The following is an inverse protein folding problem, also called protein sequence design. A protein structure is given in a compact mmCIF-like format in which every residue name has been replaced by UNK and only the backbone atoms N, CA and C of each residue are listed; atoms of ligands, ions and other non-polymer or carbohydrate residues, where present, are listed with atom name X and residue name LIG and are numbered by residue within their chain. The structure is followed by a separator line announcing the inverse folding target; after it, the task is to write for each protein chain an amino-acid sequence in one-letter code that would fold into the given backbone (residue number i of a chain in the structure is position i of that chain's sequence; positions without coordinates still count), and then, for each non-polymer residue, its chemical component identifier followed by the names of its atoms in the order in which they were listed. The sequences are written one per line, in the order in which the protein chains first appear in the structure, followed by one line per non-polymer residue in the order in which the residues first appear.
data_IF_457688467194
#
_entry.id   IF_457688467194
#
_cell.length_a   1.000
_cell.length_b   1.000
_cell.length_c   1.000
_cell.angle_alpha   90.00
_cell.angle_beta   90.00
_cell.angle_gamma   90.00
#
_symmetry.space_group_name_H-M   'P 1'
#
loop_
_entity.id
_entity.type
_entity.pdbx_description
1 polymer ?
#
# COMPACT_ATOMS: atom_id res chain seq x y z
N UNK A 1 -22.52 -3.78 8.99
CA UNK A 1 -21.32 -3.55 7.75
C UNK A 1 -20.06 -2.17 8.69
N UNK A 2 -21.38 -1.14 9.03
CA UNK A 2 -19.76 -0.03 9.78
C UNK A 2 -18.64 -0.49 10.35
N UNK A 3 -18.56 -1.63 10.81
CA UNK A 3 -17.51 -1.78 11.55
C UNK A 3 -15.97 -2.11 10.39
N UNK A 4 -16.76 -2.74 9.49
CA UNK A 4 -16.22 -3.45 8.05
C UNK A 4 -15.39 -2.08 7.82
N UNK A 5 -15.55 -1.03 7.14
CA UNK A 5 -15.26 0.44 6.49
C UNK A 5 -14.09 0.73 7.59
N UNK A 6 -13.74 0.64 9.09
CA UNK A 6 -12.63 0.85 9.53
C UNK A 6 -11.69 0.66 9.34
N UNK A 7 -11.50 -0.87 9.05
CA UNK A 7 -10.80 -2.09 8.06
C UNK A 7 -10.00 -1.60 6.90
N UNK A 8 -10.50 -1.16 6.39
CA UNK A 8 -10.94 -0.88 5.02
C UNK A 8 -10.02 0.44 5.11
N UNK A 9 -10.88 1.77 5.99
CA UNK A 9 -10.01 3.13 5.84
C UNK A 9 -8.26 2.76 6.68
N UNK A 10 -8.13 2.21 7.50
CA UNK A 10 -7.10 1.57 7.91
C UNK A 10 -6.16 1.31 6.75
N UNK A 11 -6.20 0.13 6.08
CA UNK A 11 -5.29 -0.42 4.85
C UNK A 11 -5.35 0.92 4.04
N UNK A 12 -6.58 1.54 4.11
CA UNK A 12 -6.23 2.72 2.61
C UNK A 12 -5.16 3.93 3.23
N UNK A 13 -5.48 4.23 4.50
CA UNK A 13 -4.35 4.91 5.68
C UNK A 13 -2.87 4.68 4.98
N UNK A 14 -2.55 2.99 5.54
CA UNK A 14 -1.40 2.38 5.31
C UNK A 14 -0.64 2.61 3.84
N UNK A 15 -1.53 2.00 2.72
CA UNK A 15 -1.08 2.29 1.36
C UNK A 15 -1.23 3.99 1.33
N UNK A 16 -2.04 5.10 1.30
CA UNK A 16 -1.49 5.93 1.54
C UNK A 16 -0.50 6.90 1.77
N UNK A 17 -0.03 6.67 3.16
CA UNK A 17 1.59 6.86 3.64
C UNK A 17 2.48 6.16 2.91
N UNK A 18 2.19 4.61 2.36
CA UNK A 18 3.47 4.35 1.48
C UNK A 18 3.56 5.07 0.24
N UNK A 19 2.50 5.56 -0.23
CA UNK A 19 2.84 6.33 -1.75
C UNK A 19 2.97 7.31 -1.41
N UNK A 20 2.73 8.37 -0.31
CA UNK A 20 3.18 9.70 -0.27
C UNK A 20 4.55 10.03 -0.08
N UNK A 21 5.18 8.80 0.82
CA UNK A 21 6.67 8.71 1.03
C UNK A 21 7.05 8.87 0.27
N UNK A 22 6.76 7.62 -0.88
CA UNK A 22 7.69 7.28 -1.90
C UNK A 22 7.43 8.63 -3.24
N UNK A 23 6.48 8.78 -3.21
CA UNK A 23 5.91 10.35 -3.84
C UNK A 23 6.71 11.30 -3.84
N UNK A 24 7.47 11.40 -2.56
CA UNK A 24 8.34 12.83 -1.95
C UNK A 24 9.91 12.28 -1.96
N UNK A 25 10.38 11.08 -1.67
CA UNK A 25 11.41 10.16 -1.92
C UNK A 25 11.58 8.69 -2.81
N UNK A 26 12.52 9.25 -3.57
CA UNK A 26 13.01 7.58 -4.69
C UNK A 26 13.79 6.39 -3.74
N UNK A 27 13.99 5.32 -3.56
CA UNK A 27 14.76 5.18 -2.90
C UNK A 27 15.39 3.94 -4.42
N UNK A 28 16.15 4.32 -4.69
CA UNK A 28 16.96 3.72 -6.03
C UNK A 28 18.21 2.78 -5.60
N UNK A 29 17.84 0.94 -5.80
CA UNK A 29 19.49 0.40 -6.11
C UNK A 29 20.19 0.62 -6.52
N UNK A 30 21.04 0.55 -5.73
CA UNK A 30 22.50 0.50 -6.11
C UNK A 30 23.41 -0.50 -6.41
N UNK A 31 23.06 -1.64 -7.02
CA UNK A 31 23.74 -3.04 -7.42
C UNK A 31 24.92 -2.94 -7.99
N UNK A 32 25.95 -3.65 -7.83
CA UNK A 32 25.97 -4.81 -6.85
C UNK A 32 26.22 -4.39 -5.82
N UNK A 33 26.33 -3.06 -5.35
CA UNK A 33 26.54 -2.85 -3.91
C UNK A 33 24.84 -2.88 -3.13
N UNK A 34 25.05 -3.47 -1.63
CA UNK A 34 23.30 -3.14 -1.12
C UNK A 34 23.19 -2.28 -0.67
N UNK A 35 22.94 -1.21 -1.33
CA UNK A 35 23.00 0.31 -1.23
C UNK A 35 21.23 0.94 -1.92
N UNK A 36 21.24 1.91 -1.30
CA UNK A 36 19.75 2.47 -2.14
C UNK A 36 20.99 4.31 -2.24
N UNK A 37 19.87 4.86 -3.37
CA UNK A 37 19.95 6.43 -3.55
C UNK A 37 18.82 6.90 -3.07
N UNK A 38 18.85 7.59 -2.06
CA UNK A 38 17.65 8.46 -1.94
C UNK A 38 17.54 9.68 -3.05
N UNK A 39 16.57 9.55 -4.17
CA UNK A 39 15.94 10.61 -4.91
C UNK A 39 14.73 10.89 -4.57
N UNK A 40 14.55 12.44 -5.09
CA UNK A 40 13.51 12.98 -5.16
C UNK A 40 13.47 14.31 -4.15
N UNK A 41 12.62 14.93 -3.69
CA UNK A 41 12.55 16.30 -3.08
C UNK A 41 13.32 15.89 -1.74
N UNK A 42 12.67 15.13 -0.45
CA UNK A 42 13.31 14.86 0.25
C UNK A 42 15.26 14.41 0.09
N UNK A 43 15.67 13.28 -0.65
CA UNK A 43 16.76 13.17 -0.87
C UNK A 43 17.54 14.49 -1.35
N UNK A 44 16.79 15.37 -1.92
CA UNK A 44 17.31 16.96 -2.31
C UNK A 44 17.60 17.74 -1.30
N UNK A 45 16.92 17.77 -0.09
CA UNK A 45 16.49 18.49 1.03
C UNK A 45 17.09 18.31 2.00
N UNK A 46 17.49 16.84 2.53
CA UNK A 46 18.09 15.79 3.51
C UNK A 46 19.42 15.15 3.19
N UNK A 47 19.99 15.30 3.03
CA UNK A 47 21.43 14.43 2.13
C UNK A 47 22.02 13.31 2.72
N UNK A 48 21.82 13.35 4.24
CA UNK A 48 22.23 12.88 5.57
C UNK A 48 21.70 11.14 5.08
N UNK A 49 22.80 10.04 5.06
CA UNK A 49 22.28 8.75 5.57
C UNK A 49 21.58 8.59 6.35
N UNK A 50 21.21 8.96 7.66
CA UNK A 50 19.68 8.65 8.47
C UNK A 50 18.47 8.88 7.76
N UNK A 51 18.47 9.98 7.36
CA UNK A 51 17.41 10.40 6.78
C UNK A 51 16.77 9.12 5.58
N UNK A 52 17.79 8.47 4.72
CA UNK A 52 17.83 7.42 3.98
C UNK A 52 16.82 6.45 4.17
N UNK A 53 17.79 6.13 5.44
CA UNK A 53 17.58 4.50 6.56
C UNK A 53 15.79 5.03 6.76
N UNK A 54 15.60 6.51 7.51
CA UNK A 54 14.35 6.18 8.07
C UNK A 54 13.21 6.51 7.04
N UNK A 55 13.33 6.84 6.11
CA UNK A 55 12.32 7.15 4.92
C UNK A 55 12.42 5.52 4.06
N UNK A 56 13.23 4.88 4.03
CA UNK A 56 12.92 3.70 3.35
C UNK A 56 12.42 2.66 4.46
N UNK A 57 12.94 2.47 5.79
CA UNK A 57 11.99 1.71 7.06
C UNK A 57 10.76 2.71 6.54
N UNK A 58 10.35 3.97 7.28
CA UNK A 58 8.65 3.50 6.52
C UNK A 58 7.81 3.23 5.87
N UNK A 59 8.42 3.49 4.52
CA UNK A 59 8.30 3.15 3.52
C UNK A 59 7.71 1.42 3.50
N UNK A 60 9.06 0.52 3.74
CA UNK A 60 8.41 -0.64 4.14
C UNK A 60 7.46 -1.15 5.19
N UNK A 61 7.47 -0.48 6.60
CA UNK A 61 6.59 -0.24 7.44
C UNK A 61 5.20 -0.20 7.01
N UNK A 62 4.93 1.06 6.18
CA UNK A 62 3.32 1.00 5.96
C UNK A 62 3.31 -0.11 5.13
N UNK A 63 4.07 -0.59 3.91
CA UNK A 63 3.64 -1.67 2.87
C UNK A 63 3.07 -3.27 4.00
N UNK A 64 4.32 -3.30 5.05
CA UNK A 64 3.80 -4.24 5.74
C UNK A 64 2.83 -3.97 6.51
N UNK A 65 2.31 -2.87 7.19
CA UNK A 65 0.97 -2.59 7.77
C UNK A 65 0.00 -2.93 6.99
N UNK A 66 0.42 -2.33 5.70
CA UNK A 66 -1.18 -2.85 4.57
C UNK A 66 -1.70 -3.63 4.85
N UNK A 67 -0.37 -4.54 4.55
CA UNK A 67 -0.79 -5.82 4.28
C UNK A 67 -1.35 -6.76 5.09
N UNK A 68 -0.86 -6.18 6.58
CA UNK A 68 -1.32 -7.10 7.69
C UNK A 68 -2.61 -6.37 7.73
N UNK A 69 -3.23 -4.75 8.17
CA UNK A 69 -4.49 -4.62 7.91
C UNK A 69 -5.69 -5.00 6.82
N UNK A 70 -5.26 -5.73 5.89
CA UNK A 70 -5.57 -6.08 4.88
C UNK A 70 -6.19 -7.67 5.36
N UNK A 71 -5.11 -8.51 5.70
CA UNK A 71 -5.18 -9.77 6.54
C UNK A 71 -6.05 -9.86 7.74
N UNK A 72 -6.22 -8.70 8.55
CA UNK A 72 -7.32 -8.05 9.65
C UNK A 72 -8.55 -8.09 9.08
N UNK A 73 -8.87 -7.41 8.29
CA UNK A 73 -9.86 -7.31 7.47
C UNK A 73 -10.96 -9.04 7.23
N UNK A 74 -9.93 -9.37 6.97
CA UNK A 74 -10.49 -10.93 6.29
C UNK A 74 -10.60 -11.72 7.15
N UNK A 75 -9.95 -11.53 8.63
CA UNK A 75 -10.17 -12.16 9.78
C UNK A 75 -11.65 -11.35 10.65
N UNK A 76 -11.48 -10.33 10.74
CA UNK A 76 -12.26 -9.90 11.24
C UNK A 76 -14.06 -9.92 10.54
N UNK A 77 -13.50 -10.04 9.15
CA UNK A 77 -14.87 -10.45 8.34
C UNK A 77 -15.15 -11.84 8.39
N UNK A 78 -14.47 -12.85 8.71
CA UNK A 78 -14.52 -14.62 9.20
C UNK A 78 -15.35 -14.35 10.66
N UNK A 79 -14.84 -14.18 11.92
CA UNK A 79 -15.27 -13.95 12.64
C UNK A 79 -16.72 -13.85 13.01
N UNK A 80 -16.74 -12.65 12.27
CA UNK A 80 -18.60 -11.87 11.82
C UNK A 80 -19.56 -12.68 11.46
N UNK A 81 -19.12 -13.68 10.43
CA UNK A 81 -19.91 -14.36 9.69
C UNK A 81 -20.58 -15.64 10.58
N UNK A 82 -19.25 -16.44 11.49
CA UNK A 82 -19.19 -17.57 12.46
C UNK A 82 -19.45 -17.15 13.46
N UNK A 83 -19.36 -15.90 14.28
CA UNK A 83 -19.56 -15.79 15.61
C UNK A 83 -20.36 -14.64 15.58
N UNK A 84 -21.53 -14.12 15.16
CA UNK A 84 -21.85 -13.28 14.95
C UNK A 84 -22.75 -13.10 16.79
N UNK A 85 -23.26 -13.70 16.56
CA UNK A 85 -23.72 -13.38 18.77
C UNK A 85 -22.74 -13.27 19.34
N UNK A 86 -21.57 -13.92 19.53
CA UNK A 86 -19.97 -13.44 20.44
C UNK A 86 -19.87 -11.79 20.17
N UNK A 87 -19.43 -11.77 19.06
CA UNK A 87 -18.87 -10.49 18.27
C UNK A 87 -19.77 -9.38 18.74
N UNK A 88 -21.41 -9.42 18.50
CA UNK A 88 -22.42 -8.42 19.03
C UNK A 88 -21.95 -7.64 20.47
N UNK A 89 -21.20 -8.63 21.64
CA UNK A 89 -21.64 -8.18 22.42
C UNK A 89 -19.74 -7.80 22.71
N UNK A 90 -19.17 -7.50 21.97
CA UNK A 90 -17.78 -7.25 21.84
C UNK A 90 -17.45 -5.60 21.87
N UNK A 91 -17.28 -4.76 22.75
CA UNK A 91 -17.26 -3.40 22.43
C UNK A 91 -15.76 -3.07 21.69
N UNK A 92 -16.19 -2.11 20.27
CA UNK A 92 -15.71 -1.99 19.23
C UNK A 92 -13.95 -1.53 19.42
N UNK A 93 -13.96 -1.06 21.13
CA UNK A 93 -12.42 -0.23 21.22
C UNK A 93 -11.40 -1.37 21.35
N UNK A 94 -11.75 -2.65 21.71
CA UNK A 94 -11.16 -4.15 21.87
C UNK A 94 -10.73 -4.48 20.08
N UNK A 95 -11.56 -4.62 19.40
CA UNK A 95 -11.37 -4.52 18.07
C UNK A 95 -9.83 -3.92 17.84
N UNK A 96 -10.08 -2.44 18.32
CA UNK A 96 -9.22 -1.76 17.82
C UNK A 96 -7.99 -1.76 18.64
N UNK A 97 -7.91 -2.20 19.83
CA UNK A 97 -6.55 -2.01 20.33
C UNK A 97 -6.31 -3.55 20.11
N UNK A 98 -6.90 -5.05 19.09
CA UNK A 98 -6.73 -6.50 18.93
C UNK A 98 -5.38 -5.62 17.50
N UNK A 99 -5.83 -4.78 16.59
CA UNK A 99 -5.23 -4.75 15.60
C UNK A 99 -3.93 -3.74 15.59
N UNK A 100 -4.30 -2.86 16.39
CA UNK A 100 -3.42 -1.66 17.01
C UNK A 100 -1.81 -3.04 17.76
N UNK A 101 -2.63 -3.54 18.39
CA UNK A 101 -1.72 -4.73 19.33
C UNK A 101 -0.84 -5.65 17.85
N UNK A 102 -1.15 -6.26 16.87
CA UNK A 102 -0.68 -6.62 16.19
C UNK A 102 -0.01 -5.97 15.16
N UNK A 103 -0.30 -4.80 14.78
CA UNK A 103 0.45 -3.91 13.73
C UNK A 103 1.75 -3.58 14.50
N UNK A 104 1.58 -3.52 15.66
CA UNK A 104 2.76 -2.83 16.81
C UNK A 104 3.55 -3.83 16.33
N UNK A 105 3.33 -5.44 17.16
CA UNK A 105 4.36 -6.48 17.44
C UNK A 105 4.83 -6.86 15.92
N UNK A 106 4.22 -6.90 15.09
CA UNK A 106 4.65 -7.29 13.63
C UNK A 106 5.80 -5.85 13.19
N UNK A 107 5.23 -5.07 13.70
CA UNK A 107 6.23 -3.33 13.39
C UNK A 107 7.24 -3.84 14.37
N UNK A 108 7.68 -3.58 15.15
CA UNK A 108 8.93 -3.78 16.50
C UNK A 108 9.32 -4.93 16.07
N UNK A 109 8.69 -5.90 15.68
CA UNK A 109 9.66 -6.97 15.12
C UNK A 109 10.55 -6.92 13.98
N UNK A 110 9.46 -5.94 12.75
CA UNK A 110 10.43 -5.71 11.35
C UNK A 110 11.61 -4.76 11.99
N UNK A 111 11.28 -3.83 12.46
CA UNK A 111 12.27 -2.63 12.83
C UNK A 111 13.05 -3.22 13.51
N UNK A 112 12.84 -4.17 14.65
CA UNK A 112 14.42 -5.02 15.46
C UNK A 112 15.55 -5.27 14.09
N UNK A 113 14.50 -6.02 13.47
CA UNK A 113 15.50 -7.13 11.97
C UNK A 113 16.25 -5.85 11.18
N UNK A 114 15.50 -4.58 10.74
CA UNK A 114 15.87 -4.10 10.13
C UNK A 114 17.43 -2.95 10.55
N UNK A 115 16.90 -2.32 11.69
CA UNK A 115 18.07 -2.34 12.24
C UNK A 115 19.10 -2.98 12.80
N UNK A 116 18.83 -4.16 12.57
CA UNK A 116 20.78 -5.16 12.79
C UNK A 116 21.13 -5.34 11.23
N UNK A 117 20.52 -4.40 10.06
CA UNK A 117 20.91 -5.39 9.06
C UNK A 117 21.66 -3.82 8.39
N UNK A 118 21.52 -2.52 9.22
CA UNK A 118 22.33 -1.49 8.59
C UNK A 118 23.62 -1.76 8.90
N UNK A 119 24.19 -0.68 7.67
CA UNK A 119 25.61 -0.26 7.87
C UNK A 119 26.32 0.56 7.71
N UNK A 120 26.70 1.46 8.98
CA UNK A 120 27.01 2.89 8.40
C UNK A 120 28.06 3.16 7.37
N UNK A 121 27.83 4.20 6.00
CA UNK A 121 28.48 4.54 4.90
C UNK A 121 30.22 4.73 5.54
N UNK A 122 30.79 4.87 6.68
CA UNK A 122 32.13 5.11 7.24
C UNK A 122 32.48 3.60 7.08
N UNK A 123 31.53 2.50 7.31
CA UNK A 123 32.06 1.01 7.84
C UNK A 123 32.05 0.54 6.85
N UNK A 124 31.06 0.80 5.72
CA UNK A 124 30.97 0.03 4.21
C UNK A 124 32.26 -0.25 3.31
N UNK A 125 32.48 -1.39 3.03
CA UNK A 125 34.03 -2.11 2.59
C UNK A 125 34.33 -1.40 1.15
N UNK A 126 33.19 -0.86 0.51
CA UNK A 126 34.05 -0.74 -0.70
C UNK A 126 33.75 0.96 -1.29
N UNK A 127 34.32 2.02 -0.27
CA UNK A 127 34.56 3.06 -0.41
C UNK A 127 34.31 4.19 -1.14
N UNK A 128 34.94 3.49 -2.98
CA UNK A 128 35.00 4.42 -3.73
C UNK A 128 33.95 4.32 -4.50
N UNK A 129 32.77 3.48 -4.37
CA UNK A 129 31.38 3.89 -4.88
C UNK A 129 30.62 4.47 -4.07
N UNK A 130 30.55 5.37 -3.07
CA UNK A 130 29.99 5.83 -1.98
C UNK A 130 29.69 7.23 -2.85
N UNK A 131 28.54 7.93 -2.58
CA UNK A 131 28.25 9.18 -3.63
C UNK A 131 27.31 9.76 -2.05
N UNK A 132 26.88 10.80 -2.54
CA UNK A 132 25.94 11.79 -1.49
C UNK A 132 24.80 10.96 -2.06
N UNK A 133 23.85 11.59 -0.32
CA UNK A 133 22.27 10.36 -0.40
C UNK A 133 22.27 8.96 -0.51
N UNK A 134 23.48 8.12 -0.45
CA UNK A 134 23.20 6.77 -0.02
C UNK A 134 22.95 6.68 1.10
N UNK A 135 22.61 5.06 1.38
CA UNK A 135 22.56 4.68 2.28
C UNK A 135 22.72 3.18 2.13
N UNK A 136 23.46 2.11 3.12
CA UNK A 136 23.95 1.09 2.62
C UNK A 136 23.41 -0.32 3.84
N UNK A 137 23.54 -1.65 3.57
CA UNK A 137 23.39 -2.38 4.38
C UNK A 137 24.46 -3.55 4.20
N UNK A 138 24.25 -4.55 5.40
CA UNK A 138 24.76 -5.37 5.29
C UNK A 138 24.90 -6.27 3.80
N UNK A 139 26.04 -6.53 3.08
CA UNK A 139 26.04 -7.37 1.86
C UNK A 139 25.85 -8.94 1.99
N UNK A 140 26.16 -9.40 2.79
CA UNK A 140 26.51 -10.66 3.26
C UNK A 140 26.08 -11.12 4.40
N UNK A 141 25.81 -12.26 4.61
CA UNK A 141 25.63 -13.05 5.94
C UNK A 141 24.44 -13.36 6.68
N UNK A 142 24.10 -13.44 7.88
CA UNK A 142 22.77 -14.02 8.76
C UNK A 142 22.25 -12.38 8.71
N UNK A 143 22.77 -11.42 8.53
CA UNK A 143 21.97 -10.30 9.29
C UNK A 143 21.03 -9.65 8.29
N UNK A 144 21.63 -9.75 6.88
CA UNK A 144 20.82 -9.69 5.58
C UNK A 144 19.57 -10.71 5.70
N UNK A 145 19.83 -12.10 5.51
CA UNK A 145 18.98 -12.99 5.59
C UNK A 145 17.51 -12.78 6.28
N UNK A 146 18.31 -12.61 7.71
CA UNK A 146 16.77 -12.15 9.02
C UNK A 146 15.77 -10.98 8.45
N UNK A 147 16.87 -10.01 8.31
CA UNK A 147 16.23 -8.92 7.81
C UNK A 147 14.74 -8.89 6.72
N UNK A 148 15.62 -9.74 5.57
CA UNK A 148 14.89 -10.17 4.29
C UNK A 148 13.48 -10.76 4.56
N UNK A 149 14.08 -12.12 5.32
CA UNK A 149 13.03 -12.81 5.98
C UNK A 149 11.98 -12.69 7.08
N UNK A 150 12.43 -11.65 7.70
CA UNK A 150 11.59 -10.63 8.92
C UNK A 150 10.31 -10.31 7.69
N UNK A 151 10.66 -9.32 6.64
CA UNK A 151 9.65 -8.68 5.95
C UNK A 151 9.41 -9.67 5.04
N UNK A 152 9.62 -10.67 4.66
CA UNK A 152 8.78 -11.06 3.43
C UNK A 152 8.15 -12.37 3.80
N UNK A 153 8.68 -12.88 4.75
CA UNK A 153 8.12 -14.34 6.16
C UNK A 153 6.62 -13.40 6.78
N UNK A 154 7.06 -12.45 7.06
CA UNK A 154 5.49 -11.95 7.92
C UNK A 154 4.69 -11.65 6.75
N UNK A 155 4.87 -11.34 5.33
CA UNK A 155 4.20 -10.44 4.44
C UNK A 155 3.29 -11.85 3.45
N UNK A 156 4.35 -13.28 3.50
CA UNK A 156 3.67 -13.87 3.45
C UNK A 156 2.55 -15.09 3.96
N UNK A 157 3.25 -14.96 5.20
CA UNK A 157 2.45 -15.27 6.27
C UNK A 157 1.15 -14.96 6.49
N UNK A 158 1.22 -13.40 6.35
CA UNK A 158 -0.31 -12.77 5.80
C UNK A 158 -1.16 -12.72 5.01
N UNK A 159 -0.73 -12.87 3.58
CA UNK A 159 -1.28 -13.45 2.51
C UNK A 159 -1.71 -14.95 2.66
N UNK A 160 -1.28 -16.02 3.46
CA UNK A 160 -1.64 -17.58 3.94
C UNK A 160 -2.63 -17.00 4.77
N UNK A 161 -3.12 -16.12 5.56
CA UNK A 161 -3.89 -16.39 7.03
C UNK A 161 -5.01 -15.33 5.76
N UNK A 162 -4.87 -14.67 4.63
CA UNK A 162 -5.98 -13.73 4.31
C UNK A 162 -6.71 -14.74 3.00
N UNK A 163 -5.66 -16.12 2.75
CA UNK A 163 -6.49 -16.72 1.62
C UNK A 163 -7.37 -17.67 2.76
N UNK A 164 -6.75 -18.26 3.57
CA UNK A 164 -7.34 -18.94 4.40
C UNK A 164 -8.78 -18.61 5.27
N UNK A 165 -8.83 -17.29 5.47
CA UNK A 165 -10.10 -16.62 5.70
C UNK A 165 -11.15 -16.31 4.80
N UNK A 166 -10.16 -16.19 3.98
CA UNK A 166 -11.38 -15.71 3.03
C UNK A 166 -12.01 -17.26 2.40
N UNK A 167 -11.08 -18.84 2.60
CA UNK A 167 -11.72 -19.69 2.18
C UNK A 167 -12.93 -19.89 3.06
N UNK A 168 -12.73 -20.00 4.45
CA UNK A 168 -13.32 -20.13 5.36
C UNK A 168 -14.59 -19.37 5.29
N UNK A 169 -14.46 -17.98 4.93
CA UNK A 169 -15.55 -16.91 4.64
C UNK A 169 -16.50 -17.82 3.65
N UNK A 170 -16.15 -17.85 2.39
CA UNK A 170 -16.89 -18.75 1.60
C UNK A 170 -17.48 -19.88 2.48
N UNK A 171 -16.79 -20.91 2.82
CA UNK A 171 -17.21 -22.06 3.43
C UNK A 171 -18.33 -21.86 4.34
N UNK A 172 -18.08 -20.86 4.88
CA UNK A 172 -19.29 -20.39 6.09
C UNK A 172 -20.53 -20.02 5.40
N UNK A 173 -20.21 -18.65 4.28
CA UNK A 173 -21.15 -18.27 3.78
C UNK A 173 -22.32 -19.68 2.87
N UNK A 174 -21.41 -20.78 1.99
CA UNK A 174 -22.29 -21.44 1.34
C UNK A 174 -23.11 -22.47 2.44
N UNK A 175 -22.37 -23.05 3.97
CA UNK A 175 -23.25 -23.62 5.17
C UNK A 175 -24.44 -22.38 5.76
N UNK A 176 -24.73 -21.47 5.25
CA UNK A 176 -25.22 -20.64 5.95
C UNK A 176 -26.72 -20.44 4.77
N UNK A 177 -26.39 -20.58 3.33
CA UNK A 177 -27.07 -20.37 2.55
C UNK A 177 -28.58 -20.59 2.61
N UNK A 178 -29.37 -21.59 3.18
CA UNK A 178 -30.28 -21.86 3.84
C UNK A 178 -31.37 -21.66 5.03
N UNK A 179 -30.09 -20.62 5.92
CA UNK A 179 -30.87 -20.17 6.65
C UNK A 179 -30.92 -18.54 6.36
N UNK A 180 -30.40 -17.86 5.71
CA UNK A 180 -30.31 -16.19 5.84
C UNK A 180 -31.67 -16.07 3.97
N UNK A 181 -31.75 -14.70 4.31
CA UNK A 181 -32.25 -14.26 3.05
C UNK A 181 -31.96 -14.32 2.07
N UNK A 182 -31.95 -14.64 0.89
CA UNK A 182 -32.10 -14.83 -0.93
C UNK A 182 -30.79 -13.58 -1.08
N UNK A 183 -31.50 -12.61 -0.30
CA UNK A 183 -31.22 -11.12 -0.75
C UNK A 183 -29.34 -10.51 -0.26
N UNK A 184 -29.79 -11.17 1.19
CA UNK A 184 -28.98 -10.83 2.22
C UNK A 184 -27.22 -12.18 1.97
N UNK A 185 -27.24 -13.56 1.28
CA UNK A 185 -26.65 -13.51 0.79
C UNK A 185 -25.86 -13.05 -0.93
N UNK A 186 -26.73 -13.31 -1.26
CA UNK A 186 -26.28 -12.35 -2.68
C UNK A 186 -25.24 -11.34 -2.32
N UNK A 187 -25.89 -10.03 -1.45
CA UNK A 187 -25.27 -9.24 -0.90
C UNK A 187 -23.68 -9.87 -0.29
N UNK A 188 -23.68 -10.77 0.48
CA UNK A 188 -22.49 -11.38 0.86
C UNK A 188 -21.72 -11.41 0.32
N UNK A 189 -22.01 -12.63 -1.06
CA UNK A 189 -20.97 -12.90 -1.89
C UNK A 189 -20.83 -11.87 -2.70
N UNK A 190 -21.55 -10.80 -3.38
CA UNK A 190 -20.70 -9.89 -3.85
C UNK A 190 -19.67 -9.12 -3.01
N UNK A 191 -20.05 -8.71 -2.13
CA UNK A 191 -18.77 -8.02 -0.75
C UNK A 191 -17.93 -8.83 -0.92
N UNK A 192 -17.88 -10.32 -0.70
CA UNK A 192 -16.68 -11.45 -0.79
C UNK A 192 -15.98 -11.22 -1.61
N UNK A 193 -16.69 -11.68 -3.17
CA UNK A 193 -16.29 -11.29 -4.43
C UNK A 193 -15.26 -9.96 -4.49
N UNK A 194 -15.47 -9.03 -4.42
CA UNK A 194 -15.13 -7.25 -4.32
C UNK A 194 -14.02 -7.22 -3.41
N UNK A 195 -13.75 -8.48 -2.33
CA UNK A 195 -12.67 -7.53 -1.68
C UNK A 195 -11.57 -8.91 -1.96
N UNK A 196 -12.19 -9.97 -2.48
CA UNK A 196 -10.95 -10.94 -3.41
C UNK A 196 -10.29 -10.00 -4.29
N UNK A 197 -11.19 -9.75 -5.17
CA UNK A 197 -10.48 -8.41 -6.72
C UNK A 197 -9.80 -7.75 -5.85
N UNK A 198 -9.93 -6.74 -4.44
CA UNK A 198 -9.33 -5.62 -4.13
C UNK A 198 -7.90 -6.06 -3.31
N UNK A 199 -7.91 -7.36 -2.75
CA UNK A 199 -6.83 -7.93 -2.51
C UNK A 199 -5.80 -8.75 -3.39
N UNK A 200 -6.49 -9.05 -4.37
CA UNK A 200 -5.10 -9.70 -5.54
C UNK A 200 -4.96 -8.44 -6.61
N UNK A 201 -5.14 -7.17 -6.74
CA UNK A 201 -4.39 -6.00 -7.40
C UNK A 201 -3.17 -6.11 -6.81
N UNK A 202 -3.17 -5.37 -4.67
CA UNK A 202 -1.60 -5.27 -4.54
C UNK A 202 -0.91 -6.54 -4.57
N UNK A 203 -1.67 -7.77 -4.28
CA UNK A 203 -0.58 -9.13 -4.37
C UNK A 203 -0.04 -9.40 -6.13
N UNK A 204 -0.75 -9.10 -6.94
CA UNK A 204 -0.42 -9.05 -7.97
C UNK A 204 0.36 -8.44 -8.76
N UNK A 205 0.17 -6.64 -8.21
CA UNK A 205 1.37 -5.52 -8.98
C UNK A 205 2.04 -4.78 -7.86
N UNK A 206 1.80 -5.30 -6.43
CA UNK A 206 2.77 -4.73 -5.28
C UNK A 206 3.62 -5.93 -4.79
N UNK A 207 3.12 -6.88 -4.08
CA UNK A 207 3.82 -8.06 -3.77
C UNK A 207 5.01 -8.84 -4.36
N UNK A 208 4.25 -9.28 -5.46
CA UNK A 208 5.09 -10.32 -6.80
C UNK A 208 5.81 -9.27 -6.98
N UNK A 209 6.36 -8.17 -7.79
CA UNK A 209 7.08 -7.28 -8.17
C UNK A 209 8.77 -6.97 -6.73
N UNK A 210 8.08 -6.52 -5.75
CA UNK A 210 8.59 -6.48 -4.50
C UNK A 210 9.44 -7.71 -4.36
N UNK A 211 8.89 -8.90 -4.22
CA UNK A 211 9.55 -10.35 -3.96
C UNK A 211 10.34 -10.51 -4.53
N UNK A 212 10.38 -10.31 -6.41
CA UNK A 212 11.35 -10.34 -7.27
C UNK A 212 12.41 -9.58 -6.70
N UNK A 213 12.03 -7.78 -6.19
CA UNK A 213 13.39 -7.15 -6.61
C UNK A 213 14.34 -7.43 -5.08
N UNK A 214 13.27 -8.25 -3.87
CA UNK A 214 14.63 -8.73 -3.03
C UNK A 214 14.99 -10.55 -3.22
N UNK A 215 14.58 -11.20 -4.02
CA UNK A 215 15.36 -12.07 -4.68
C UNK A 215 16.25 -11.40 -5.29
N UNK A 216 16.60 -10.58 -5.89
CA UNK A 216 17.54 -9.93 -6.89
C UNK A 216 18.40 -9.12 -5.67
N UNK A 217 17.92 -8.49 -4.41
CA UNK A 217 18.45 -7.82 -3.61
C UNK A 217 20.08 -8.86 -2.68
N UNK A 218 18.79 -9.94 -2.30
CA UNK A 218 19.22 -11.28 -1.85
C UNK A 218 20.70 -11.88 -3.18
N UNK A 219 20.08 -11.70 -3.85
CA UNK A 219 21.08 -12.30 -5.17
C UNK A 219 22.08 -11.15 -6.21
N UNK A 220 22.51 -10.21 -5.22
CA UNK A 220 23.25 -8.80 -5.89
C UNK A 220 23.73 -9.10 -7.01
N UNK A 221 24.40 -10.41 -7.44
CA UNK A 221 25.72 -10.87 -8.24
C UNK A 221 25.19 -10.79 -9.89
N UNK A 222 23.79 -11.04 -9.72
CA UNK A 222 23.45 -11.85 -11.08
C UNK A 222 23.27 -10.15 -11.78
N UNK A 223 24.06 -10.36 -13.08
CA UNK A 223 23.61 -9.29 -14.44
C UNK A 223 22.08 -8.73 -14.56
N UNK A 224 22.36 -7.62 -14.80
CA UNK A 224 20.57 -6.42 -14.79
C UNK A 224 20.04 -6.72 -13.35
N UNK A 225 20.82 -7.18 -12.25
CA UNK A 225 19.46 -7.00 -10.61
C UNK A 225 19.68 -5.59 -10.64
N UNK A 226 20.23 -4.88 -10.86
CA UNK A 226 19.92 -3.10 -10.53
C UNK A 226 18.60 -2.54 -11.31
N UNK A 227 17.93 -3.22 -12.74
CA UNK A 227 17.64 -2.56 -13.74
C UNK A 227 15.93 -3.46 -13.80
N UNK A 228 16.56 -4.83 -13.02
CA UNK A 228 15.06 -5.03 -12.99
C UNK A 228 14.20 -4.91 -11.87
N UNK A 229 15.25 -4.83 -10.55
CA UNK A 229 15.14 -4.78 -9.13
C UNK A 229 14.40 -3.10 -9.05
N UNK A 230 14.76 -2.21 -9.95
CA UNK A 230 14.19 -0.73 -10.65
C UNK A 230 12.95 -0.89 -10.81
N UNK A 231 12.95 -1.67 -12.01
CA UNK A 231 11.32 -1.72 -12.85
C UNK A 231 10.70 -2.73 -12.06
N UNK A 232 10.61 -3.58 -11.25
CA UNK A 232 9.93 -3.57 -10.18
C UNK A 232 9.75 -3.29 -9.56
N UNK A 233 10.30 -2.34 -8.70
CA UNK A 233 10.00 -1.23 -7.66
C UNK A 233 9.00 -0.06 -8.46
N UNK A 234 9.31 0.35 -9.85
CA UNK A 234 8.44 1.06 -10.47
C UNK A 234 6.80 0.84 -10.60
N UNK A 235 6.68 -0.71 -11.02
CA UNK A 235 5.38 -1.59 -11.26
C UNK A 235 5.25 -1.49 -9.56
N UNK A 236 5.50 -1.95 -8.61
CA UNK A 236 4.83 -1.56 -7.34
C UNK A 236 4.51 -0.65 -6.84
N UNK A 237 4.88 0.18 -7.07
CA UNK A 237 4.68 1.90 -6.89
C UNK A 237 3.32 2.12 -7.46
N UNK A 238 2.93 1.84 -8.70
CA UNK A 238 2.13 2.21 -9.09
C UNK A 238 0.59 1.53 -8.73
N UNK A 239 1.07 0.46 -7.93
CA UNK A 239 -0.09 -0.85 -6.86
C UNK A 239 -1.07 0.21 -6.46
N UNK A 240 -0.72 1.22 -6.17
CA UNK A 240 -1.97 2.40 -5.04
C UNK A 240 -2.77 3.12 -5.99
N UNK A 241 -2.20 3.29 -7.16
CA UNK A 241 -2.61 3.92 -8.12
C UNK A 241 -4.31 3.05 -9.13
N UNK A 242 -3.96 2.00 -8.98
CA UNK A 242 -4.57 0.58 -9.67
C UNK A 242 -5.69 0.25 -8.44
N UNK A 243 -5.09 0.45 -7.38
CA UNK A 243 -5.84 -0.26 -6.84
C UNK A 243 -7.10 0.82 -6.19
N UNK A 244 -6.70 2.54 -6.35
CA UNK A 244 -7.86 3.09 -6.23
C UNK A 244 -8.90 3.27 -6.98
N UNK A 245 -8.23 3.16 -7.81
CA UNK A 245 -9.09 2.51 -9.43
C UNK A 245 -10.12 2.02 -9.36
N UNK A 246 -9.87 0.56 -8.97
CA UNK A 246 -10.52 -0.71 -8.70
C UNK A 246 -11.37 -0.51 -7.48
N UNK A 247 -10.91 0.31 -6.45
CA UNK A 247 -11.91 0.55 -5.09
C UNK A 247 -13.10 1.11 -6.27
N UNK A 248 -12.48 2.15 -6.41
CA UNK A 248 -14.13 3.27 -6.51
C UNK A 248 -14.93 2.26 -7.79
N UNK A 249 -14.16 1.33 -8.94
CA UNK A 249 -15.40 1.14 -9.57
C UNK A 249 -15.90 -0.71 -8.69
N UNK A 250 -15.72 -0.94 -7.85
CA UNK A 250 -16.30 -1.78 -7.32
C UNK A 250 -17.34 -1.70 -6.53
N UNK A 251 -16.82 -0.83 -5.76
CA UNK A 251 -18.00 -0.11 -5.10
C UNK A 251 -18.61 1.46 -5.07
N UNK A 252 -19.83 1.00 -4.99
CA UNK A 252 -21.22 1.84 -5.13
C UNK A 252 -21.01 3.24 -4.63
N UNK A 253 -20.60 2.93 -3.14
CA UNK A 253 -20.30 3.62 -2.34
C UNK A 253 -19.60 4.61 -2.80
N UNK A 254 -18.76 4.53 -3.50
CA UNK A 254 -17.39 5.49 -3.44
C UNK A 254 -17.49 6.11 -4.88
N UNK A 255 -18.14 5.91 -6.09
CA UNK A 255 -18.72 5.86 -7.14
C UNK A 255 -19.75 7.07 -7.08
N UNK A 256 -20.52 7.19 -5.68
CA UNK A 256 -21.47 8.21 -5.89
C UNK A 256 -21.26 9.30 -5.78
N UNK A 257 -20.28 9.53 -4.85
CA UNK A 257 -19.74 10.87 -4.16
C UNK A 257 -18.55 11.34 -5.00
N UNK A 258 -17.90 10.43 -5.97
CA UNK A 258 -16.83 11.12 -7.04
C UNK A 258 -17.49 11.34 -8.38
N UNK A 259 -18.62 10.74 -8.69
CA UNK A 259 -19.70 11.42 -9.82
C UNK A 259 -20.50 12.72 -9.53
N UNK A 260 -20.34 12.92 -8.19
CA UNK A 260 -21.15 14.64 -7.98
C UNK A 260 -19.74 15.27 -7.52
N UNK A 261 -18.37 15.08 -7.25
CA UNK A 261 -17.55 15.73 -7.39
C UNK A 261 -17.14 16.39 -8.76
N UNK A 262 -16.85 15.23 -9.88
CA UNK A 262 -16.97 15.27 -10.93
C UNK A 262 -17.77 16.30 -11.96
N UNK A 263 -19.49 15.86 -11.88
CA UNK A 263 -20.25 17.06 -12.29
C UNK A 263 -20.33 18.56 -11.54
N UNK A 264 -19.75 18.60 -10.57
CA UNK A 264 -19.45 20.00 -10.28
C UNK A 264 -18.69 20.56 -10.84
N UNK A 265 -17.27 19.65 -10.84
CA UNK A 265 -15.82 20.35 -11.45
C UNK A 265 -16.19 20.60 -12.62
N UNK A 266 -16.98 19.77 -13.97
CA UNK A 266 -17.58 20.53 -14.49
C UNK A 266 -18.58 21.28 -14.89
N UNK A 267 -19.42 21.25 -14.25
CA UNK A 267 -19.94 22.56 -14.16
C UNK A 267 -19.19 23.96 -14.03
N UNK A 268 -18.54 23.43 -13.27
CA UNK A 268 -17.57 24.92 -12.76
C UNK A 268 -16.74 25.31 -13.95
N UNK A 269 -16.21 24.50 -14.82
CA UNK A 269 -15.12 24.70 -15.73
C UNK A 269 -15.88 25.32 -17.12
N UNK A 270 -17.46 24.65 -16.87
CA UNK A 270 -18.12 25.09 -18.45
C UNK A 270 -18.31 26.02 -18.03
N UNK A 271 -18.76 26.74 -17.16
CA UNK A 271 -19.71 28.33 -16.55
C UNK A 271 -18.14 29.06 -16.45
N UNK A 272 -16.95 28.94 -16.38
CA UNK A 272 -16.00 29.66 -17.01
C UNK A 272 -15.58 30.32 -17.93
N UNK A 273 -15.66 28.72 -19.07
CA UNK A 273 -15.39 28.73 -20.36
C UNK A 273 -16.51 30.18 -21.35
N UNK A 274 -18.09 30.01 -20.96
CA UNK A 274 -18.74 30.21 -21.36
C UNK A 274 -18.42 32.38 -21.05
N UNK A 275 -18.31 32.16 -19.65
CA UNK A 275 -17.80 33.95 -19.41
C UNK A 275 -17.00 34.29 -19.93
N UNK A 276 -15.95 33.65 -20.02
CA UNK A 276 -14.67 34.48 -20.73
C UNK A 276 -14.83 34.51 -21.99
N UNK A 277 -15.94 33.63 -23.14
CA UNK A 277 -16.25 34.00 -24.27
C UNK A 277 -17.28 35.03 -24.13
N UNK A 278 -18.06 35.47 -23.68
CA UNK A 278 -19.10 36.86 -23.43
C UNK A 278 -18.59 37.71 -23.05
N UNK A 279 -17.40 37.99 -22.44
CA UNK A 279 -16.39 39.16 -21.60
C UNK A 279 -15.59 39.06 -23.35
N UNK A 280 -15.35 38.66 -24.34
CA UNK A 280 -14.14 38.56 -25.23
C UNK A 280 -15.49 39.24 -26.42
N UNK A 281 -16.93 38.70 -26.34
CA UNK A 281 -17.84 39.62 -26.82
C UNK A 281 -17.64 40.68 -26.83
N UNK A 282 -17.88 40.86 -25.66
CA UNK A 282 -18.23 42.02 -25.90
C UNK A 282 -17.08 43.41 -25.76
N UNK A 283 -16.11 42.70 -25.57
CA UNK A 283 -14.77 43.51 -25.86
C UNK A 283 -14.38 43.68 -27.55
N UNK A 284 -15.07 42.57 -28.51
CA UNK A 284 -14.78 42.76 -29.93
C UNK A 284 -16.03 43.76 -30.62
N UNK A 285 -17.35 43.48 -29.75
CA UNK A 285 -18.19 44.84 -29.88
C UNK A 285 -17.82 46.49 -29.82
N UNK A 286 -17.36 46.45 -28.25
CA UNK A 286 -16.87 47.30 -28.28
C UNK A 286 -15.94 48.48 -29.20
N UNK A 287 -14.74 47.33 -29.40
CA UNK A 287 -13.75 47.63 -30.36
C UNK A 287 -14.23 48.55 -32.24
N UNK A 288 -15.44 47.62 -32.15
CA UNK A 288 -16.08 47.29 -33.50
C UNK A 288 -16.94 49.32 -33.56
N UNK A 289 -17.44 49.66 -32.58
CA UNK A 289 -17.76 51.01 -32.36
C UNK A 289 -16.92 52.46 -32.78
N UNK A 290 -15.92 52.10 -32.51
CA UNK A 290 -14.71 53.71 -32.24
C UNK A 290 -14.29 53.50 -33.93
#
# INVERSE_FOLDING_TARGET
MRYVSHFILNEMAWNLAANLLYTFAHPIPMMPENCFRLDGLIGDLFPQEYVGHIIFMSILLAALNCVIALMLCFQFRYMSLSHKNRIRHIRPLWGYLYCAGIQVSVSCLFVFYYLNWLVPLSDYPNQSVITSRMFCFHSSGFRKGFALFSFFGSTLLALLFMVLFNLLCLRRLHQQEGLLDARTVRLQKKLLRNLMILAAVPTLIGFLPILVAVVLVYRNDLTYSREISTTCIIIALNHGTVYGIVTIMLFKAYRAPIRQIFMKVRSKILFQKNNQLASNVIVWTAANEI
#
